data_IF_372985564215
#
_entry.id   IF_372985564215
#
_cell.length_a   1.000
_cell.length_b   1.000
_cell.length_c   1.000
_cell.angle_alpha   90.00
_cell.angle_beta   90.00
_cell.angle_gamma   90.00
#
_symmetry.space_group_name_H-M   'P 1'
#
loop_
_entity.id
_entity.type
_entity.pdbx_description
1 polymer ?
#
# COMPACT_ATOMS: atom_id res chain seq x y z
N UNK A 1 25.07 -3.72 -1.47
CA UNK A 1 23.63 -5.58 -1.42
C UNK A 1 23.11 -4.99 -1.55
N UNK A 2 21.96 -6.20 -2.40
CA UNK A 2 20.42 -6.05 -2.60
C UNK A 2 19.59 -7.02 -1.97
N UNK A 3 19.06 -7.11 -0.70
CA UNK A 3 18.60 -7.87 -0.38
C UNK A 3 17.07 -8.15 -0.54
N UNK A 4 16.41 -8.80 -1.35
CA UNK A 4 14.63 -9.34 -2.29
C UNK A 4 14.49 -10.18 -0.99
N UNK A 5 12.69 -10.00 -0.95
CA UNK A 5 11.97 -10.97 -0.73
C UNK A 5 10.52 -10.77 -0.99
N UNK A 6 10.65 -11.72 -1.86
CA UNK A 6 9.24 -12.05 -2.34
C UNK A 6 8.02 -12.79 -1.56
N UNK A 7 7.03 -11.81 -1.71
CA UNK A 7 5.70 -12.54 -0.68
C UNK A 7 4.94 -13.00 -1.67
N UNK A 8 3.96 -13.72 -1.22
CA UNK A 8 2.28 -13.52 -1.66
C UNK A 8 1.32 -12.20 -1.95
N UNK A 9 2.16 -11.05 -1.62
CA UNK A 9 1.64 -10.00 -1.67
C UNK A 9 2.04 -8.56 -1.91
N UNK A 10 3.78 -8.88 -1.97
CA UNK A 10 4.32 -8.08 -2.37
C UNK A 10 5.72 -8.57 -2.34
N UNK A 11 6.96 -7.81 -3.35
CA UNK A 11 8.10 -7.59 -3.42
C UNK A 11 8.92 -6.75 -2.55
N UNK A 12 9.43 -6.84 -1.63
CA UNK A 12 10.15 -5.79 -0.48
C UNK A 12 11.88 -6.03 -1.39
N UNK A 13 12.60 -4.75 -1.83
CA UNK A 13 13.89 -4.35 -2.35
C UNK A 13 14.75 -3.88 -1.23
N UNK A 14 15.54 -4.08 -0.51
CA UNK A 14 16.48 -3.30 0.16
C UNK A 14 17.94 -3.11 -0.42
N UNK A 15 18.15 -1.93 -0.76
CA UNK A 15 19.74 -1.67 -1.78
C UNK A 15 20.28 -0.90 0.02
N UNK A 16 21.46 -1.69 0.10
CA UNK A 16 22.03 -1.04 1.44
C UNK A 16 23.27 -0.13 0.63
N UNK A 17 23.53 -0.18 -0.40
CA UNK A 17 24.72 0.59 -1.43
C UNK A 17 24.34 1.92 -1.54
N UNK A 18 22.90 2.14 -1.76
CA UNK A 18 22.26 3.67 -2.04
C UNK A 18 20.70 3.51 -1.08
N UNK A 19 20.85 3.64 0.40
CA UNK A 19 19.88 2.83 1.12
C UNK A 19 18.39 3.20 0.81
N UNK A 20 17.58 2.72 0.26
CA UNK A 20 16.38 2.71 0.18
C UNK A 20 15.57 1.79 -0.07
N UNK A 21 14.62 1.40 0.69
CA UNK A 21 13.17 0.49 0.97
C UNK A 21 11.99 0.66 -0.35
N UNK A 22 11.90 -0.34 -1.20
CA UNK A 22 11.18 -0.31 -2.28
C UNK A 22 10.17 -1.43 -2.13
N UNK A 23 8.77 -1.04 -1.63
CA UNK A 23 7.71 -2.09 -1.74
C UNK A 23 7.30 -1.93 -2.55
N UNK A 24 6.74 -3.57 -3.38
CA UNK A 24 6.14 -3.02 -4.86
C UNK A 24 5.20 -4.12 -4.75
N UNK A 25 3.77 -4.03 -5.10
CA UNK A 25 2.96 -4.79 -5.52
C UNK A 25 2.77 -4.75 -6.68
N UNK A 26 2.37 -6.11 -7.28
CA UNK A 26 2.20 -6.61 -8.61
C UNK A 26 0.53 -6.23 -8.62
N UNK A 27 0.07 -5.52 -9.60
CA UNK A 27 -1.40 -5.42 -9.54
C UNK A 27 -2.07 -6.38 -10.75
N UNK A 28 -2.83 -7.51 -10.90
CA UNK A 28 -3.26 -8.03 -11.90
C UNK A 28 -4.94 -7.61 -12.18
N UNK A 29 -5.43 -7.12 -12.94
CA UNK A 29 -6.55 -5.61 -13.51
C UNK A 29 -7.41 -6.58 -13.91
N UNK A 30 -8.49 -6.96 -13.43
CA UNK A 30 -9.72 -7.03 -13.78
C UNK A 30 -10.61 -6.36 -14.26
N UNK A 31 -10.91 -5.97 -15.76
CA UNK A 31 -11.74 -4.57 -16.10
C UNK A 31 -13.15 -4.72 -16.62
N UNK A 32 -13.91 -3.47 -15.70
CA UNK A 32 -15.64 -4.16 -15.80
C UNK A 32 -15.85 -3.04 -15.80
N UNK A 33 -16.85 -3.41 -17.26
CA UNK A 33 -17.59 -1.75 -17.63
C UNK A 33 -19.22 -1.89 -17.17
N UNK A 34 -19.73 -0.93 -16.06
CA UNK A 34 -21.03 -1.24 -15.48
C UNK A 34 -21.92 -0.76 -16.46
N UNK A 35 -23.43 -1.82 -16.46
CA UNK A 35 -24.32 -1.56 -17.12
C UNK A 35 -24.53 -0.09 -18.13
N UNK A 36 -24.56 0.27 -19.29
CA UNK A 36 -24.30 1.28 -19.97
C UNK A 36 -23.21 2.26 -20.05
N UNK A 37 -22.13 1.67 -19.70
CA UNK A 37 -20.35 1.87 -19.54
C UNK A 37 -19.71 1.46 -21.31
N UNK A 38 -19.39 2.26 -22.20
CA UNK A 38 -18.84 1.70 -22.86
C UNK A 38 -17.63 0.63 -22.35
N UNK A 39 -16.90 0.09 -23.16
CA UNK A 39 -16.12 -0.98 -22.99
C UNK A 39 -14.63 -0.26 -22.29
N UNK A 40 -13.61 -0.59 -21.88
CA UNK A 40 -12.14 0.15 -21.08
C UNK A 40 -11.51 -0.26 -22.28
N UNK A 41 -11.18 1.33 -22.57
CA UNK A 41 -10.01 1.20 -23.38
C UNK A 41 -8.57 0.94 -23.15
N UNK A 42 -7.64 0.80 -23.81
CA UNK A 42 -6.23 0.38 -23.62
C UNK A 42 -5.74 2.10 -22.59
N UNK A 43 -5.99 3.15 -23.52
CA UNK A 43 -5.80 4.66 -23.01
C UNK A 43 -6.19 4.72 -21.06
N UNK A 44 -7.47 4.23 -20.99
CA UNK A 44 -8.24 4.18 -19.78
C UNK A 44 -7.70 3.14 -18.76
N UNK A 45 -7.52 2.26 -19.07
CA UNK A 45 -6.92 1.70 -18.13
C UNK A 45 -5.51 1.88 -18.05
N UNK A 46 -4.61 2.24 -19.03
CA UNK A 46 -3.30 3.43 -18.51
C UNK A 46 -3.38 4.51 -17.60
N UNK A 47 -3.94 5.18 -18.05
CA UNK A 47 -4.71 6.52 -17.25
C UNK A 47 -5.18 6.18 -15.52
N UNK A 48 -5.90 5.28 -15.86
CA UNK A 48 -6.02 4.75 -14.18
C UNK A 48 -4.92 4.52 -13.20
N UNK A 49 -4.20 2.90 -13.65
CA UNK A 49 -3.32 2.15 -13.46
C UNK A 49 -2.16 3.40 -13.03
N UNK A 50 -1.81 4.58 -13.52
CA UNK A 50 -1.28 5.79 -13.28
C UNK A 50 -1.25 6.84 -12.65
N UNK A 51 -2.90 7.02 -12.04
CA UNK A 51 -3.43 7.57 -11.07
C UNK A 51 -3.77 7.13 -10.16
N UNK A 52 -3.78 5.88 -9.73
CA UNK A 52 -3.52 5.00 -9.11
C UNK A 52 -2.00 5.08 -8.39
N UNK A 53 -1.08 4.59 -9.32
CA UNK A 53 0.09 4.86 -8.23
C UNK A 53 0.71 6.24 -8.57
N UNK A 54 0.35 6.88 -8.67
CA UNK A 54 0.60 8.33 -8.39
C UNK A 54 0.02 8.77 -7.27
N UNK A 55 -1.48 8.19 -6.69
CA UNK A 55 -2.24 8.57 -5.60
C UNK A 55 -0.92 7.87 -4.33
N UNK A 56 -0.77 6.48 -4.49
CA UNK A 56 -0.02 5.51 -3.84
C UNK A 56 1.62 6.49 -3.32
N UNK A 57 1.68 6.96 -4.61
CA UNK A 57 3.02 7.78 -4.32
C UNK A 57 3.05 8.61 -3.22
N UNK A 58 2.18 9.63 -3.80
CA UNK A 58 2.15 11.27 -2.95
C UNK A 58 1.35 10.60 -1.69
N UNK A 59 0.78 9.27 -1.16
CA UNK A 59 0.37 9.67 0.12
C UNK A 59 1.73 8.79 1.03
N UNK A 60 1.85 7.77 0.42
CA UNK A 60 2.72 6.30 1.27
C UNK A 60 4.47 6.55 1.28
N UNK A 61 4.61 7.04 -0.43
CA UNK A 61 6.31 6.86 -0.39
C UNK A 61 7.32 8.50 -0.01
N UNK A 62 8.41 7.95 0.27
CA UNK A 62 9.18 9.06 1.12
C UNK A 62 8.39 9.68 2.65
N UNK A 63 7.21 8.80 3.10
CA UNK A 63 7.20 9.50 4.21
C UNK A 63 7.42 8.99 5.58
N UNK A 64 8.01 7.75 5.54
CA UNK A 64 8.67 6.96 6.32
C UNK A 64 10.26 6.43 5.97
N UNK A 65 10.74 6.77 7.04
CA UNK A 65 12.12 5.73 7.25
C UNK A 65 11.89 4.51 7.70
N UNK A 66 12.92 3.30 7.31
CA UNK A 66 13.37 2.54 8.37
C UNK A 66 14.83 2.38 8.85
N UNK A 67 15.10 2.38 9.78
CA UNK A 67 16.01 1.48 10.92
C UNK A 67 16.03 0.31 10.87
N UNK A 68 17.70 0.33 11.04
CA UNK A 68 18.15 -0.95 11.32
C UNK A 68 19.27 -1.15 12.53
N UNK A 69 19.31 -2.53 13.92
CA UNK A 69 19.51 -3.04 14.38
C UNK A 69 19.89 -4.10 14.67
N UNK A 70 21.15 -4.46 15.27
CA UNK A 70 21.87 -5.77 15.24
C UNK A 70 22.94 -5.94 15.35
N UNK A 71 23.76 -7.13 15.48
CA UNK A 71 25.06 -7.57 15.20
C UNK A 71 25.63 -7.93 13.80
N UNK A 72 24.65 -8.69 13.70
CA UNK A 72 24.99 -9.28 12.46
C UNK A 72 25.98 -8.36 11.18
N UNK A 73 27.09 -8.92 10.60
CA UNK A 73 27.47 -7.95 9.55
C UNK A 73 26.52 -7.06 8.56
N UNK A 74 25.35 -7.69 7.98
CA UNK A 74 24.34 -7.08 7.54
C UNK A 74 23.55 -5.93 7.94
N UNK A 75 23.95 -5.45 9.35
CA UNK A 75 23.31 -4.55 10.47
C UNK A 75 23.63 -3.63 10.77
N UNK A 76 25.57 -3.83 10.53
CA UNK A 76 26.65 -3.02 10.78
C UNK A 76 26.58 -2.16 9.36
N UNK A 77 26.29 -2.73 8.38
CA UNK A 77 26.61 -1.69 7.64
C UNK A 77 25.14 -0.49 7.38
N UNK A 78 23.82 -0.94 8.03
CA UNK A 78 22.83 -0.37 7.77
C UNK A 78 22.79 0.78 9.41
N UNK A 79 23.19 0.38 9.64
CA UNK A 79 23.61 0.99 11.64
C UNK A 79 23.38 2.36 11.69
N UNK A 80 22.72 3.60 12.40
CA UNK A 80 22.59 5.01 11.85
C UNK A 80 22.04 5.33 10.69
N UNK A 81 21.59 4.40 9.58
CA UNK A 81 21.08 5.17 8.59
C UNK A 81 19.41 5.14 8.58
N UNK A 82 18.93 5.97 8.35
CA UNK A 82 17.70 6.23 7.66
C UNK A 82 17.21 5.80 6.30
N UNK A 83 16.48 4.67 6.49
CA UNK A 83 16.53 3.91 5.28
C UNK A 83 15.11 4.30 4.72
N UNK A 84 14.81 5.66 3.15
CA UNK A 84 13.32 5.97 3.08
C UNK A 84 12.43 4.50 2.44
N UNK A 85 11.22 4.53 2.95
CA UNK A 85 10.31 3.90 2.08
C UNK A 85 9.84 4.21 0.59
N UNK A 86 9.69 3.66 -0.26
CA UNK A 86 9.14 4.11 -1.53
C UNK A 86 8.13 2.57 -1.57
N UNK A 87 6.96 3.13 -2.41
CA UNK A 87 5.73 2.59 -2.55
C UNK A 87 5.53 2.28 -3.94
N UNK A 88 5.34 0.90 -4.84
CA UNK A 88 5.45 1.40 -5.77
C UNK A 88 4.20 -0.15 -6.11
N UNK A 89 2.94 0.29 -7.71
CA UNK A 89 2.60 -1.04 -8.25
C UNK A 89 2.98 -0.92 -9.50
N UNK A 90 2.97 -1.99 -9.57
CA UNK A 90 3.22 -3.08 -10.97
C UNK A 90 2.03 -3.49 -11.97
N UNK A 91 1.98 -2.92 -12.89
CA UNK A 91 0.82 -3.83 -13.54
C UNK A 91 1.25 -5.13 -14.34
N UNK A 92 0.24 -6.17 -13.87
CA UNK A 92 0.81 -7.35 -14.00
C UNK A 92 -0.05 -7.82 -15.00
N UNK A 93 0.36 -8.51 -16.14
CA UNK A 93 -0.69 -9.25 -17.64
C UNK A 93 -1.11 -10.43 -16.80
N UNK A 94 -0.41 -11.52 -15.89
CA UNK A 94 -0.94 -12.23 -14.77
C UNK A 94 0.10 -12.76 -13.46
N UNK A 95 -0.28 -13.09 -12.70
CA UNK A 95 0.04 -13.90 -11.32
C UNK A 95 0.44 -12.64 -10.94
N UNK A 96 0.09 -11.51 -10.64
CA UNK A 96 -0.17 -10.46 -9.75
C UNK A 96 -0.31 -11.23 -8.20
N UNK A 97 0.72 -10.02 -6.93
CA UNK A 97 0.48 -10.18 -5.96
C UNK A 97 -1.40 -10.14 -5.54
N UNK A 98 -1.91 -9.30 -6.08
CA UNK A 98 -2.87 -8.56 -6.16
C UNK A 98 -3.89 -8.92 -7.48
N UNK A 99 -5.02 -9.06 -7.19
CA UNK A 99 -6.18 -9.38 -7.93
C UNK A 99 -7.37 -8.29 -8.09
N UNK A 100 -7.31 -7.30 -8.83
CA UNK A 100 -8.02 -5.69 -8.49
C UNK A 100 -8.84 -5.58 -9.93
N UNK A 101 -10.26 -5.75 -9.40
CA UNK A 101 -11.50 -5.75 -9.74
C UNK A 101 -11.38 -3.92 -10.24
N UNK A 102 -11.62 -3.20 -11.36
CA UNK A 102 -11.57 -2.33 -11.54
C UNK A 102 -12.62 -2.19 -12.09
N UNK A 103 -13.75 -1.16 -12.03
CA UNK A 103 -15.04 -1.28 -11.97
C UNK A 103 -15.26 0.57 -12.85
N UNK A 104 -15.70 0.48 -13.89
CA UNK A 104 -15.92 1.79 -15.08
C UNK A 104 -17.52 2.01 -14.24
N UNK A 105 -17.68 3.17 -14.04
CA UNK A 105 -19.08 3.57 -13.95
C UNK A 105 -19.01 5.25 -14.02
N UNK A 106 -20.34 5.30 -14.10
CA UNK A 106 -20.99 6.56 -14.16
C UNK A 106 -20.76 8.11 -13.43
N UNK A 107 -19.97 8.70 -13.67
CA UNK A 107 -20.09 9.98 -12.67
C UNK A 107 -21.00 10.42 -11.64
N UNK A 108 -20.57 10.04 -10.59
CA UNK A 108 -21.57 10.33 -9.41
C UNK A 108 -21.63 9.17 -8.75
N UNK A 109 -21.11 7.79 -9.22
CA UNK A 109 -21.95 6.91 -9.00
C UNK A 109 -21.25 6.37 -7.33
N UNK A 110 -22.23 6.25 -6.18
CA UNK A 110 -22.02 5.81 -4.71
C UNK A 110 -22.30 4.08 -4.25
N UNK A 111 -22.54 3.23 -5.59
CA UNK A 111 -23.24 1.96 -5.17
C UNK A 111 -21.91 0.83 -5.57
N UNK A 112 -20.67 1.25 -5.54
CA UNK A 112 -19.20 0.27 -5.48
C UNK A 112 -18.68 -0.15 -4.81
N UNK A 113 -18.44 -1.00 -3.93
CA UNK A 113 -18.06 -1.09 -2.33
C UNK A 113 -16.65 -1.40 -2.99
N UNK A 114 -15.79 -0.21 -2.58
CA UNK A 114 -14.35 0.00 -2.45
C UNK A 114 -13.91 -1.00 -0.97
N UNK A 115 -13.39 -1.28 -1.44
CA UNK A 115 -12.63 -2.70 -0.20
C UNK A 115 -11.40 -3.32 -1.14
N UNK A 116 -10.43 -3.72 0.55
CA UNK A 116 -9.94 -5.01 0.20
C UNK A 116 -10.52 -5.94 1.20
N UNK A 117 -10.01 -7.32 0.18
CA UNK A 117 -10.16 -8.74 0.62
C UNK A 117 -8.64 -9.56 0.96
N UNK A 118 -8.46 -9.58 2.17
CA UNK A 118 -7.14 -9.71 2.14
C UNK A 118 -6.78 -11.26 1.67
N UNK A 119 -7.85 -12.23 2.68
CA UNK A 119 -7.64 -13.54 2.33
C UNK A 119 -7.20 -13.82 0.81
N UNK A 120 -9.00 -13.08 -0.10
CA UNK A 120 -8.33 -13.64 -1.22
C UNK A 120 -7.71 -12.65 -2.32
N UNK A 121 -6.72 -12.19 -1.45
CA UNK A 121 -5.99 -10.98 -2.14
C UNK A 121 -6.29 -10.07 -3.53
N UNK A 122 -7.97 -9.57 -3.06
CA UNK A 122 -8.61 -8.88 -4.08
C UNK A 122 -8.76 -8.04 -3.75
N UNK A 123 -8.41 -6.46 -4.73
CA UNK A 123 -9.05 -5.00 -4.04
C UNK A 123 -10.20 -4.78 -5.16
N UNK A 124 -10.70 -4.24 -4.49
CA UNK A 124 -12.00 -3.71 -5.62
C UNK A 124 -12.02 -1.89 -5.81
N UNK A 125 -12.02 -1.78 -6.88
CA UNK A 125 -11.94 0.07 -6.96
C UNK A 125 -12.66 0.53 -8.25
N UNK A 126 -13.07 1.62 -8.26
CA UNK A 126 -14.14 2.11 -9.50
C UNK A 126 -13.46 3.41 -9.74
N UNK A 127 -14.00 4.20 -11.00
CA UNK A 127 -13.77 5.09 -11.62
C UNK A 127 -13.76 6.65 -10.38
N UNK A 128 -14.81 6.42 -9.79
CA UNK A 128 -14.53 7.62 -8.43
C UNK A 128 -13.89 7.65 -7.57
N UNK A 129 -13.64 6.82 -7.80
CA UNK A 129 -12.18 6.60 -6.17
C UNK A 129 -11.71 7.80 -5.92
N UNK A 130 -10.79 8.26 -6.82
CA UNK A 130 -10.09 9.54 -7.63
C UNK A 130 -10.83 10.80 -6.39
N UNK A 131 -11.85 10.99 -7.01
CA UNK A 131 -12.31 11.85 -6.06
C UNK A 131 -12.28 12.01 -4.67
N UNK A 132 -12.10 13.15 -4.30
CA UNK A 132 -11.86 13.40 -2.83
C UNK A 132 -12.73 13.72 -1.76
N UNK A 133 -13.68 12.64 -2.03
CA UNK A 133 -15.05 13.09 -1.06
C UNK A 133 -15.13 12.64 -0.17
N UNK A 134 -14.69 11.32 0.24
CA UNK A 134 -15.00 10.43 1.90
C UNK A 134 -13.53 10.67 2.57
N UNK A 135 -12.54 10.18 1.88
CA UNK A 135 -10.63 10.17 2.56
C UNK A 135 -9.79 11.27 1.97
N UNK A 136 -9.82 12.06 3.01
CA UNK A 136 -8.64 13.16 2.55
C UNK A 136 -7.31 12.53 1.85
N UNK A 137 -7.02 11.58 2.45
CA UNK A 137 -5.86 10.93 1.83
C UNK A 137 -6.30 10.01 0.73
N UNK A 138 -7.44 10.25 0.10
CA UNK A 138 -8.02 9.54 -1.03
C UNK A 138 -8.35 7.92 -1.32
N UNK A 139 -8.97 7.14 -1.59
CA UNK A 139 -9.77 5.91 -1.34
C UNK A 139 -8.62 5.25 -2.06
N UNK A 140 -7.93 5.12 -3.04
CA UNK A 140 -7.00 4.16 -3.29
C UNK A 140 -5.86 4.05 -2.44
N UNK A 141 -5.29 4.97 -1.70
CA UNK A 141 -4.30 4.96 -1.25
C UNK A 141 -4.61 4.42 0.18
N UNK A 142 -6.10 4.89 0.68
CA UNK A 142 -6.28 4.06 2.23
C UNK A 142 -6.84 2.64 1.81
N UNK A 143 -7.00 1.90 0.50
CA UNK A 143 -7.32 0.87 0.58
C UNK A 143 -5.65 -0.32 -0.06
N UNK A 144 -5.12 0.82 -0.76
CA UNK A 144 -3.59 0.63 -0.76
C UNK A 144 -2.95 -0.12 1.09
N UNK A 145 -3.05 1.03 1.95
CA UNK A 145 -3.03 1.01 3.13
C UNK A 145 -3.40 -0.59 3.67
N UNK A 146 -4.33 -0.98 3.39
CA UNK A 146 -5.18 -2.66 3.52
C UNK A 146 -4.50 -3.53 2.63
N UNK A 147 -4.11 -3.35 1.96
CA UNK A 147 -3.28 -4.83 0.79
C UNK A 147 -1.83 -4.69 1.35
N UNK A 148 -1.21 -3.64 1.78
CA UNK A 148 -0.20 -3.48 2.84
C UNK A 148 -0.18 -4.49 4.37
N UNK A 149 -1.59 -4.76 5.03
CA UNK A 149 -1.95 -5.18 6.24
C UNK A 149 -2.28 -4.69 7.25
N UNK A 150 -3.24 -3.33 6.74
CA UNK A 150 -3.73 -2.66 7.39
C UNK A 150 -4.86 -2.88 7.54
N UNK A 151 -5.86 -4.48 8.02
CA UNK A 151 -6.61 -4.89 7.69
C UNK A 151 -7.10 -5.72 9.30
N UNK A 152 -8.88 -5.62 8.92
CA UNK A 152 -9.25 -6.69 10.46
C UNK A 152 -8.82 -8.17 10.67
N UNK A 153 -8.40 -8.74 9.06
CA UNK A 153 -8.01 -10.00 9.54
C UNK A 153 -6.81 -10.10 10.68
N UNK A 154 -5.76 -8.63 10.44
CA UNK A 154 -5.00 -8.94 11.18
C UNK A 154 -4.97 -8.10 12.32
N UNK A 155 -5.79 -7.93 13.04
CA UNK A 155 -6.43 -7.07 13.86
C UNK A 155 -5.92 -4.83 13.94
N UNK A 156 -6.07 -5.37 12.66
CA UNK A 156 -5.03 -3.38 12.29
C UNK A 156 -5.94 -2.49 11.69
N UNK A 157 -7.55 -2.99 10.70
CA UNK A 157 -8.04 -2.74 9.79
C UNK A 157 -8.73 -1.06 10.18
N UNK A 158 -9.82 -0.49 9.29
CA UNK A 158 -10.50 0.21 9.40
C UNK A 158 -10.21 1.30 10.70
N UNK A 159 -9.63 2.23 10.75
CA UNK A 159 -9.48 2.92 12.29
C UNK A 159 -10.89 4.07 12.69
N UNK A 160 -11.23 4.22 11.68
CA UNK A 160 -12.87 5.06 11.48
C UNK A 160 -13.83 4.57 12.47
N UNK A 161 -13.90 3.05 12.48
CA UNK A 161 -14.83 1.72 13.49
C UNK A 161 -14.37 2.00 14.56
N UNK A 162 -15.89 2.66 15.36
CA UNK A 162 -15.97 2.82 16.53
C UNK A 162 -15.24 1.98 17.37
N UNK A 163 -15.02 0.50 17.06
CA UNK A 163 -14.11 -0.23 17.85
C UNK A 163 -13.03 -0.39 17.79
N UNK A 164 -11.99 0.36 17.05
CA UNK A 164 -10.73 0.52 16.99
C UNK A 164 -9.93 1.62 17.73
N UNK A 165 -8.97 0.84 18.62
CA UNK A 165 -7.99 1.62 19.29
C UNK A 165 -7.60 3.47 18.93
N UNK A 166 -7.80 3.13 17.55
CA UNK A 166 -7.57 4.53 16.76
C UNK A 166 -8.38 5.37 16.38
N UNK A 167 -9.91 4.82 17.15
CA UNK A 167 -11.20 5.99 16.26
C UNK A 167 -11.05 7.13 16.19
N UNK A 168 -10.11 7.90 17.39
CA UNK A 168 -10.16 9.35 17.87
C UNK A 168 -8.86 9.63 16.74
N UNK A 169 -7.89 9.24 15.87
CA UNK A 169 -6.72 9.19 15.53
C UNK A 169 -7.43 9.57 14.01
N UNK A 170 -8.35 10.87 13.98
CA UNK A 170 -8.92 11.06 12.39
C UNK A 170 -8.03 11.68 11.82
N UNK A 171 -7.02 12.10 11.54
CA UNK A 171 -5.88 12.55 10.86
C UNK A 171 -5.04 11.51 10.33
N UNK A 172 -5.37 10.27 10.65
CA UNK A 172 -5.14 8.84 10.03
C UNK A 172 -5.14 8.22 8.76
N UNK A 173 -4.45 8.16 7.81
CA UNK A 173 -4.91 7.61 6.28
C UNK A 173 -5.73 6.33 6.52
N UNK A 174 -5.46 5.84 7.26
CA UNK A 174 -6.59 3.91 7.44
C UNK A 174 -7.62 5.00 8.29
N UNK A 175 -7.48 5.75 8.68
CA UNK A 175 -9.16 6.52 8.99
C UNK A 175 -9.57 7.63 8.00
N UNK A 176 -10.13 8.82 8.06
CA UNK A 176 -10.76 9.69 7.04
C UNK A 176 -9.44 10.93 7.06
N UNK A 177 -8.60 10.78 7.36
CA UNK A 177 -7.25 11.76 7.25
C UNK A 177 -6.44 11.22 6.33
N UNK A 178 -5.07 11.82 6.11
CA UNK A 178 -3.94 12.11 5.15
C UNK A 178 -2.92 11.42 5.81
N UNK A 179 -2.31 11.49 6.99
CA UNK A 179 -1.25 11.15 7.66
C UNK A 179 -0.91 9.99 8.05
N UNK A 180 0.39 9.52 7.82
CA UNK A 180 0.82 8.14 8.21
C UNK A 180 0.83 7.97 9.51
N UNK A 181 1.11 7.07 10.12
CA UNK A 181 1.68 6.15 11.24
C UNK A 181 2.51 5.83 11.25
N UNK A 182 3.45 5.20 12.38
CA UNK A 182 4.57 4.05 12.26
C UNK A 182 3.82 2.25 12.57
N UNK A 183 3.11 2.11 12.81
CA UNK A 183 1.74 1.21 13.16
C UNK A 183 1.21 0.87 11.35
N UNK A 184 1.19 2.12 10.78
CA UNK A 184 0.80 1.25 9.43
C UNK A 184 1.65 0.14 8.35
N UNK A 185 2.80 0.23 8.79
CA UNK A 185 4.39 0.02 8.79
C UNK A 185 4.28 -1.21 9.01
N UNK A 186 3.53 -2.17 9.74
CA UNK A 186 4.26 -3.57 10.71
C UNK A 186 3.97 -4.51 10.18
N UNK A 187 2.98 -5.03 9.06
CA UNK A 187 3.31 -6.23 8.20
C UNK A 187 4.73 -6.02 7.39
N UNK A 188 4.88 -4.93 6.73
CA UNK A 188 6.06 -4.88 6.02
C UNK A 188 7.63 -5.13 6.89
N UNK A 189 6.90 -4.42 8.26
CA UNK A 189 8.36 -4.53 9.13
C UNK A 189 8.59 -6.29 9.46
N UNK A 190 7.60 -7.00 9.76
CA UNK A 190 7.41 -8.01 10.17
C UNK A 190 8.02 -9.33 8.98
N UNK A 191 7.76 -8.87 7.51
CA UNK A 191 8.90 -9.19 6.72
C UNK A 191 9.99 -8.72 6.44
N UNK A 192 10.32 -7.36 6.81
CA UNK A 192 11.95 -7.29 6.31
C UNK A 192 12.61 -8.13 7.69
N UNK A 193 12.14 -8.11 8.82
CA UNK A 193 12.63 -8.83 9.81
C UNK A 193 13.03 -10.10 9.63
N UNK A 194 12.68 -10.37 8.57
CA UNK A 194 13.34 -11.89 8.11
C UNK A 194 14.04 -12.21 6.31
N UNK A 195 14.12 -10.70 6.16
CA UNK A 195 15.01 -10.67 5.31
C UNK A 195 16.64 -10.92 5.59
N UNK A 196 17.19 -10.70 7.18
CA UNK A 196 18.30 -10.81 6.67
C UNK A 196 18.72 -11.23 8.35
N UNK A 197 19.27 -12.09 8.68
CA UNK A 197 19.20 -12.83 9.92
C UNK A 197 19.98 -11.65 11.25
N UNK A 198 19.69 -12.00 12.06
CA UNK A 198 20.42 -11.03 13.13
C UNK A 198 20.04 -9.24 12.78
N UNK A 199 19.43 -9.18 11.61
CA UNK A 199 19.03 -7.61 11.68
C UNK A 199 17.27 -7.23 12.44
N UNK A 200 16.83 -6.17 13.07
CA UNK A 200 15.66 -5.85 13.66
C UNK A 200 16.05 -4.52 12.64
N UNK A 201 14.54 -4.27 12.12
CA UNK A 201 14.46 -3.27 11.22
C UNK A 201 12.74 -2.43 12.44
N UNK A 202 12.42 -1.13 12.18
CA UNK A 202 11.66 -0.46 12.49
C UNK A 202 11.35 0.71 12.18
N UNK A 203 10.36 1.44 11.59
CA UNK A 203 9.64 2.41 11.39
C UNK A 203 9.56 4.04 11.97
N UNK A 204 9.94 4.82 11.83
CA UNK A 204 10.13 6.44 11.70
C UNK A 204 9.34 7.28 10.91
N UNK A 205 9.18 8.33 11.51
CA UNK A 205 8.18 8.95 10.85
C UNK A 205 9.10 10.35 10.14
N UNK A 206 8.89 11.20 9.38
CA UNK A 206 9.86 13.11 9.73
C UNK A 206 8.94 13.37 10.83
N UNK A 207 10.11 14.12 11.43
CA UNK A 207 9.58 14.56 12.64
C UNK A 207 8.78 16.16 11.85
#
# INVERSE_FOLDING_TARGET
MNFVRETDRCTLTLDTRLPRLFFRQRWHYVWIAAPGQPAWTYREKRRFHTAADRMIWGVWSNRAFVTATGTAEGARSLAGRLIPVSFDIEWALRDGHWTVEVRKVPDGYMGHPTRVEWNARRIFLCTEDFEKTRHAGGIVAHEFGHSMGNTGVLGRGDEYRPTSPHHADKASVINVGRELRTRHFRTMLEEMNQMIDGVRFSATLPR
#
